data_IF_765990127958
#
_entry.id   IF_765990127958
#
_cell.length_a   1.000
_cell.length_b   1.000
_cell.length_c   1.000
_cell.angle_alpha   90.00
_cell.angle_beta   90.00
_cell.angle_gamma   90.00
#
_symmetry.space_group_name_H-M   'P 1'
#
loop_
_entity.id
_entity.type
_entity.pdbx_description
1 polymer ?
#
# COMPACT_ATOMS: atom_id res chain seq x y z
N UNK A 1 -7.02 -12.05 -1.72
CA UNK A 1 -7.34 -11.97 0.07
C UNK A 1 -7.11 -13.06 0.23
N UNK A 2 -6.32 -13.44 1.27
CA UNK A 2 -5.80 -14.85 1.29
C UNK A 2 -7.21 -15.38 2.49
N UNK A 3 -8.16 -16.14 2.05
CA UNK A 3 -8.82 -16.70 3.21
C UNK A 3 -8.02 -17.34 4.25
N UNK A 4 -8.20 -16.76 5.15
CA UNK A 4 -8.19 -17.62 6.40
C UNK A 4 -9.71 -17.44 7.19
N UNK A 5 -10.39 -18.76 6.71
CA UNK A 5 -11.32 -18.93 8.10
C UNK A 5 -11.00 -19.50 9.19
N UNK A 6 -11.36 -19.21 10.15
CA UNK A 6 -11.81 -19.35 11.40
C UNK A 6 -11.83 -20.75 11.74
N UNK A 7 -10.96 -21.40 12.32
CA UNK A 7 -10.53 -22.75 12.68
C UNK A 7 -9.52 -23.56 11.25
N UNK A 8 -9.35 -22.97 10.45
CA UNK A 8 -8.17 -23.16 9.65
C UNK A 8 -7.32 -22.61 9.06
N UNK A 9 -6.77 -21.16 10.32
CA UNK A 9 -5.38 -20.47 10.58
C UNK A 9 -5.34 -21.07 12.23
N UNK A 10 -4.05 -21.22 11.97
CA UNK A 10 -3.40 -21.04 13.30
C UNK A 10 -3.14 -20.40 14.78
N UNK A 11 -4.12 -19.02 14.18
CA UNK A 11 -4.60 -18.00 14.71
C UNK A 11 -5.96 -17.33 14.84
N UNK A 12 -6.66 -18.25 14.47
CA UNK A 12 -8.28 -17.91 14.20
C UNK A 12 -8.24 -16.75 13.50
N UNK A 13 -7.67 -16.65 12.50
CA UNK A 13 -7.86 -15.57 11.49
C UNK A 13 -8.88 -15.39 10.86
N UNK A 14 -9.77 -14.59 10.49
CA UNK A 14 -10.73 -14.64 9.63
C UNK A 14 -10.37 -13.34 8.38
N UNK A 15 -10.97 -13.49 7.38
CA UNK A 15 -10.55 -12.88 6.37
C UNK A 15 -11.95 -12.88 5.15
N UNK A 16 -12.98 -11.64 4.82
CA UNK A 16 -13.71 -11.49 4.01
C UNK A 16 -14.21 -10.52 4.07
N UNK A 17 -15.01 -10.56 2.67
CA UNK A 17 -15.86 -9.50 2.27
C UNK A 17 -16.47 -8.48 3.45
N UNK A 18 -17.52 -9.34 4.80
CA UNK A 18 -18.14 -8.06 5.42
C UNK A 18 -16.91 -7.85 6.64
N UNK A 19 -15.71 -8.32 6.75
CA UNK A 19 -14.92 -7.88 7.76
C UNK A 19 -13.55 -6.88 6.60
N UNK A 20 -13.30 -6.73 5.75
CA UNK A 20 -13.16 -5.82 4.85
C UNK A 20 -13.99 -4.45 4.75
N UNK A 21 -14.90 -4.62 4.19
CA UNK A 21 -16.17 -3.03 4.04
C UNK A 21 -15.80 -2.75 5.69
N UNK A 22 -16.13 -3.16 6.49
CA UNK A 22 -16.25 -2.65 8.20
C UNK A 22 -14.49 -2.27 8.56
N UNK A 23 -13.82 -2.87 8.12
CA UNK A 23 -12.17 -2.19 8.18
C UNK A 23 -12.27 -0.81 7.52
N UNK A 24 -12.32 -0.52 6.21
CA UNK A 24 -12.93 0.18 5.14
C UNK A 24 -13.41 1.19 5.97
N UNK A 25 -14.68 1.34 6.69
CA UNK A 25 -16.02 2.29 7.66
C UNK A 25 -14.69 2.57 8.95
N UNK A 26 -13.79 1.63 9.24
CA UNK A 26 -13.19 2.20 10.83
C UNK A 26 -11.89 3.44 10.12
N UNK A 27 -11.44 3.01 8.40
CA UNK A 27 -10.99 3.77 7.89
C UNK A 27 -11.11 5.21 7.65
N UNK A 28 -12.23 5.14 6.99
CA UNK A 28 -13.32 6.25 6.13
C UNK A 28 -13.40 7.48 7.54
N UNK A 29 -13.63 6.97 8.99
CA UNK A 29 -14.00 7.19 9.91
C UNK A 29 -12.81 8.41 10.92
N UNK A 30 -11.48 7.42 10.36
CA UNK A 30 -10.46 8.08 11.30
C UNK A 30 -9.65 9.05 10.12
N UNK A 31 -9.60 9.07 9.13
CA UNK A 31 -9.58 9.80 8.38
C UNK A 31 -9.69 11.13 8.77
N UNK A 32 -11.52 10.87 8.06
CA UNK A 32 -12.16 12.24 8.66
C UNK A 32 -11.89 12.66 9.96
N UNK A 33 -11.80 11.72 10.96
CA UNK A 33 -11.61 12.28 12.60
C UNK A 33 -10.08 13.15 12.70
N UNK A 34 -8.91 13.00 11.66
CA UNK A 34 -8.00 13.26 11.88
C UNK A 34 -7.57 14.58 10.30
N UNK A 35 -8.40 14.95 9.70
CA UNK A 35 -8.65 16.08 8.38
C UNK A 35 -8.24 16.83 9.17
N UNK A 36 -7.18 17.51 8.53
CA UNK A 36 -6.49 19.00 9.51
C UNK A 36 -6.04 19.21 7.36
N UNK A 37 -6.18 18.90 6.47
CA UNK A 37 -5.44 19.48 5.23
C UNK A 37 -6.74 19.52 4.14
N UNK A 38 -6.18 20.06 3.13
CA UNK A 38 -7.49 20.11 1.81
C UNK A 38 -7.12 19.12 0.79
N UNK A 39 -5.73 18.48 0.69
CA UNK A 39 -5.35 17.58 -0.36
C UNK A 39 -5.16 15.97 0.92
N UNK A 40 -5.72 15.45 0.20
CA UNK A 40 -5.67 14.04 0.79
C UNK A 40 -4.96 12.81 -0.65
N UNK A 41 -3.99 12.27 -0.03
CA UNK A 41 -2.93 11.48 -0.26
C UNK A 41 -3.05 10.23 0.18
N UNK A 42 -3.15 9.21 -1.37
CA UNK A 42 -3.60 7.65 -0.89
C UNK A 42 -2.45 7.07 -1.57
N UNK A 43 -1.92 6.48 -0.59
CA UNK A 43 -1.26 5.38 -1.45
C UNK A 43 -1.38 3.54 -1.04
N UNK A 44 -1.59 3.03 -2.41
CA UNK A 44 -1.66 2.25 -2.66
C UNK A 44 -0.72 0.76 -2.52
N UNK A 45 0.76 0.53 -1.75
CA UNK A 45 1.62 -0.33 -2.17
C UNK A 45 1.79 -2.12 -2.58
N UNK A 46 0.21 -2.04 -3.47
CA UNK A 46 0.17 -3.40 -3.91
C UNK A 46 -0.36 -4.66 -3.24
N UNK A 47 -0.18 -5.86 -3.61
CA UNK A 47 -0.86 -6.79 -3.12
C UNK A 47 -1.85 -6.67 -2.90
N UNK A 48 -2.49 -5.96 -3.50
CA UNK A 48 -3.99 -5.40 -3.63
C UNK A 48 -5.51 -6.58 -3.67
N UNK A 49 -5.09 -7.19 -4.27
CA UNK A 49 -5.52 -8.66 -4.56
C UNK A 49 -4.50 -9.93 -4.45
N UNK A 50 -5.30 -11.04 -3.79
CA UNK A 50 -4.25 -11.92 -3.28
C UNK A 50 -4.11 -12.91 -4.74
N UNK A 51 -3.95 -12.62 -5.71
CA UNK A 51 -3.60 -13.52 -7.00
C UNK A 51 -4.86 -13.53 -8.24
N UNK A 52 -4.55 -13.99 -9.63
CA UNK A 52 -5.36 -14.83 -10.02
C UNK A 52 -5.48 -15.88 -10.01
N UNK A 53 -6.46 -17.09 -10.67
CA UNK A 53 -6.82 -18.15 -10.84
C UNK A 53 -6.09 -19.21 -9.12
N UNK A 54 -6.54 -18.26 -8.16
CA UNK A 54 -5.93 -18.93 -6.80
C UNK A 54 -3.93 -19.23 -6.67
N UNK A 55 -3.72 -18.22 -7.72
CA UNK A 55 -2.04 -18.24 -7.43
C UNK A 55 -1.70 -17.12 -7.62
N UNK A 56 -0.16 -16.59 -7.28
CA UNK A 56 0.62 -15.25 -7.10
C UNK A 56 1.29 -15.89 -8.56
N UNK A 57 0.91 -13.94 -9.68
CA UNK A 57 1.10 -14.06 -10.68
C UNK A 57 2.43 -14.24 -11.00
N UNK A 58 3.60 -13.97 -10.01
CA UNK A 58 4.59 -14.41 -10.04
C UNK A 58 5.13 -15.01 -9.11
N UNK A 59 5.69 -16.71 -9.45
CA UNK A 59 5.96 -17.49 -8.84
C UNK A 59 5.40 -18.99 -8.67
N UNK A 60 4.11 -18.40 -9.37
CA UNK A 60 2.58 -19.32 -9.46
C UNK A 60 2.38 -20.47 -7.84
N UNK A 61 2.70 -19.52 -7.12
CA UNK A 61 2.54 -19.93 -5.92
C UNK A 61 0.89 -20.21 -5.07
N UNK A 62 0.34 -21.41 -5.02
CA UNK A 62 -0.78 -21.54 -4.88
C UNK A 62 -1.40 -20.64 -3.55
N UNK A 63 -2.79 -20.52 -3.71
CA UNK A 63 -3.11 -19.41 -2.50
C UNK A 63 -4.99 -19.53 -2.24
N UNK A 64 -5.26 -19.95 -0.90
CA UNK A 64 -5.94 -20.47 -0.46
C UNK A 64 -7.34 -19.13 -0.24
N UNK A 65 -7.73 -18.68 -1.93
CA UNK A 65 -8.83 -17.65 -2.37
C UNK A 65 -9.99 -18.02 -1.72
N UNK A 66 -11.18 -17.66 -1.33
CA UNK A 66 -11.94 -17.96 -0.70
C UNK A 66 -13.38 -17.33 -1.83
N UNK A 67 -12.61 -16.47 -3.05
CA UNK A 67 -13.72 -16.02 -4.25
C UNK A 67 -13.04 -16.27 -5.05
N UNK A 68 -14.01 -16.38 -6.45
CA UNK A 68 -13.36 -16.36 -7.96
C UNK A 68 -13.00 -15.29 -8.19
N UNK A 69 -12.01 -14.88 -9.31
CA UNK A 69 -11.59 -13.87 -9.87
C UNK A 69 -12.77 -12.60 -10.23
N UNK A 70 -13.65 -12.31 -10.74
CA UNK A 70 -14.74 -12.23 -11.03
C UNK A 70 -15.45 -11.41 -9.46
N UNK A 71 -15.47 -12.07 -8.37
CA UNK A 71 -15.90 -11.46 -7.26
C UNK A 71 -14.98 -10.94 -6.76
N UNK A 72 -13.82 -11.41 -6.84
CA UNK A 72 -12.04 -10.01 -6.45
C UNK A 72 -11.92 -9.30 -7.26
N UNK A 73 -12.32 -9.03 -8.48
CA UNK A 73 -12.61 -8.12 -9.23
C UNK A 73 -13.84 -7.19 -8.50
N UNK A 74 -15.03 -7.26 -8.38
CA UNK A 74 -15.99 -7.02 -7.95
C UNK A 74 -15.61 -6.21 -6.79
N UNK A 75 -15.26 -6.94 -5.69
CA UNK A 75 -14.86 -6.39 -4.36
C UNK A 75 -14.03 -5.57 -3.89
N UNK A 76 -12.94 -5.75 -4.71
CA UNK A 76 -12.11 -5.33 -4.75
C UNK A 76 -12.05 -3.22 -5.87
N UNK A 77 -12.77 -3.13 -6.50
CA UNK A 77 -13.35 -2.06 -7.56
C UNK A 77 -14.39 -1.11 -6.49
N UNK A 78 -15.19 -1.66 -5.49
CA UNK A 78 -16.37 -1.38 -4.70
C UNK A 78 -15.85 -0.73 -3.43
N UNK A 79 -14.33 -1.97 -3.26
CA UNK A 79 -13.84 -1.20 -2.03
C UNK A 79 -12.92 0.48 -2.12
N UNK A 80 -12.48 0.49 -3.33
CA UNK A 80 -11.83 1.52 -3.63
C UNK A 80 -12.77 3.02 -4.41
N UNK A 81 -13.75 2.64 -4.68
CA UNK A 81 -15.03 3.11 -5.20
C UNK A 81 -15.59 3.94 -3.68
N UNK A 82 -16.14 3.12 -2.63
CA UNK A 82 -16.59 3.20 -1.57
C UNK A 82 -15.65 4.29 -1.10
N UNK A 83 -14.37 3.62 -0.62
CA UNK A 83 -13.25 5.15 -0.21
C UNK A 83 -13.31 5.99 0.02
N UNK A 84 -13.10 6.25 -1.79
CA UNK A 84 -13.09 7.37 -2.68
C UNK A 84 -14.26 8.35 -2.36
N UNK A 85 -15.38 7.81 -2.57
CA UNK A 85 -16.48 8.57 -2.65
C UNK A 85 -16.93 8.83 -0.87
N UNK A 86 -16.83 7.96 -0.05
CA UNK A 86 -16.68 8.93 1.32
C UNK A 86 -16.13 9.88 1.96
N UNK A 87 -15.14 10.05 1.49
CA UNK A 87 -13.70 10.85 1.37
C UNK A 87 -13.71 12.48 0.43
N UNK A 88 -14.68 11.88 -0.55
CA UNK A 88 -14.24 12.90 -1.53
C UNK A 88 -15.10 14.22 -1.44
N UNK A 89 -16.21 14.26 -0.59
CA UNK A 89 -16.94 15.46 -0.76
C UNK A 89 -16.40 16.40 0.57
N UNK A 90 -15.03 15.90 1.73
CA UNK A 90 -14.10 16.56 2.91
C UNK A 90 -12.85 17.27 2.21
N UNK A 91 -12.94 17.30 0.92
CA UNK A 91 -11.32 17.01 0.18
C UNK A 91 -11.62 18.05 -0.74
N UNK A 92 -10.51 19.35 -1.16
CA UNK A 92 -10.53 20.13 -2.12
C UNK A 92 -9.89 18.67 -3.25
N UNK A 93 -8.87 18.12 -2.96
CA UNK A 93 -8.24 17.22 -4.06
C UNK A 93 -7.76 15.62 -3.29
N UNK A 94 -7.89 14.80 -4.03
CA UNK A 94 -7.28 13.43 -3.55
C UNK A 94 -6.69 12.88 -4.98
N UNK A 95 -5.49 12.53 -4.35
CA UNK A 95 -4.33 12.09 -5.34
C UNK A 95 -4.06 10.56 -4.45
N UNK A 96 -4.29 9.57 -5.82
CA UNK A 96 -4.22 7.90 -5.37
C UNK A 96 -3.55 7.63 -6.23
N UNK A 97 -2.47 6.80 -5.45
CA UNK A 97 -1.38 6.30 -6.40
C UNK A 97 -1.52 4.38 -5.74
N UNK A 98 -1.49 3.45 -6.51
CA UNK A 98 -1.66 2.24 -6.81
C UNK A 98 -0.51 1.57 -7.21
N UNK A 99 0.11 0.81 -6.62
CA UNK A 99 1.28 0.37 -7.24
C UNK A 99 0.86 -1.42 -8.11
N UNK A 100 0.98 -1.63 -9.23
CA UNK A 100 0.36 -2.01 -9.63
C UNK A 100 1.62 -3.12 -10.63
N UNK A 101 2.48 -3.65 -9.51
CA UNK A 101 3.63 -4.25 -10.09
C UNK A 101 3.94 -5.06 -9.07
N UNK A 102 3.48 -5.68 -8.00
CA UNK A 102 3.56 -6.62 -7.07
C UNK A 102 3.40 -8.41 -7.59
N UNK A 103 3.99 -8.76 -6.73
CA UNK A 103 4.13 -10.15 -6.99
C UNK A 103 2.53 -10.97 -6.68
N UNK A 104 1.42 -10.49 -6.26
CA UNK A 104 0.24 -11.37 -5.74
C UNK A 104 -0.49 -11.08 -7.83
N UNK A 105 -0.88 -10.30 -7.02
CA UNK A 105 -1.86 -10.03 -8.09
C UNK A 105 -1.45 -9.62 -9.97
N UNK A 106 -0.21 -8.49 -10.00
CA UNK A 106 0.25 -8.06 -10.93
C UNK A 106 -0.71 -7.43 -11.88
N UNK A 107 -1.15 -8.19 -13.39
CA UNK A 107 -2.24 -7.44 -13.99
C UNK A 107 -3.29 -7.41 -14.01
N UNK A 108 -3.54 -8.73 -13.10
CA UNK A 108 -5.28 -8.08 -12.56
C UNK A 108 -5.77 -6.96 -11.60
N UNK A 109 -4.75 -6.56 -10.74
CA UNK A 109 -4.39 -5.62 -9.91
C UNK A 109 -4.79 -4.06 -10.93
N UNK A 110 -3.47 -4.14 -12.22
CA UNK A 110 -4.00 -3.21 -12.86
C UNK A 110 -5.16 -3.05 -13.25
N UNK A 111 -5.57 -4.07 -13.38
CA UNK A 111 -7.09 -4.05 -14.58
C UNK A 111 -7.89 -3.36 -13.89
N UNK A 112 -8.11 -3.93 -12.53
CA UNK A 112 -9.16 -3.27 -11.30
C UNK A 112 -8.76 -2.01 -10.79
N UNK A 113 -7.71 -1.05 -11.24
CA UNK A 113 -7.15 -0.23 -10.90
C UNK A 113 -7.19 1.07 -11.94
N UNK A 114 -7.30 0.37 -13.50
CA UNK A 114 -7.81 1.19 -14.14
C UNK A 114 -8.98 0.93 -14.91
N UNK A 115 -9.77 0.00 -14.12
CA UNK A 115 -11.31 0.44 -14.29
C UNK A 115 -11.71 1.23 -13.40
N UNK A 116 -11.31 1.36 -11.93
CA UNK A 116 -11.35 2.46 -11.07
C UNK A 116 -11.12 3.76 -11.64
N UNK A 117 -10.02 4.18 -12.31
CA UNK A 117 -9.25 5.38 -12.73
C UNK A 117 -10.61 5.66 -13.70
N UNK A 118 -10.76 4.99 -14.71
CA UNK A 118 -11.78 5.42 -15.68
C UNK A 118 -13.40 6.29 -15.20
N UNK A 119 -13.70 5.24 -14.12
CA UNK A 119 -14.86 5.31 -13.06
C UNK A 119 -14.83 6.77 -12.55
N UNK A 120 -13.83 6.03 -12.15
CA UNK A 120 -13.87 7.80 -10.42
C UNK A 120 -13.45 9.33 -11.31
N UNK A 121 -12.25 8.81 -12.19
CA UNK A 121 -11.95 10.81 -12.72
C UNK A 121 -12.94 11.31 -13.56
N UNK A 122 -14.50 10.16 -13.99
CA UNK A 122 -15.19 10.92 -15.27
C UNK A 122 -15.78 11.31 -14.16
N UNK A 123 -16.62 10.52 -12.94
CA UNK A 123 -17.79 11.11 -11.62
C UNK A 123 -16.92 12.37 -10.78
N UNK A 124 -15.76 12.36 -10.36
CA UNK A 124 -15.04 13.02 -9.17
C UNK A 124 -14.01 13.83 -9.96
N UNK A 125 -14.36 15.41 -10.14
CA UNK A 125 -13.62 16.32 -10.75
C UNK A 125 -12.24 16.39 -9.45
N UNK A 126 -12.74 16.47 -8.09
CA UNK A 126 -11.15 16.74 -7.65
C UNK A 126 -10.46 15.57 -7.21
N UNK A 127 -10.63 14.56 -8.00
CA UNK A 127 -9.90 12.88 -7.86
C UNK A 127 -9.04 12.96 -8.85
N UNK A 128 -7.78 12.14 -8.81
CA UNK A 128 -6.99 11.51 -9.58
C UNK A 128 -6.38 10.42 -9.23
N UNK A 129 -6.41 9.71 -10.23
CA UNK A 129 -5.70 8.50 -10.14
C UNK A 129 -4.57 8.19 -10.79
N UNK A 130 -3.41 7.28 -10.29
CA UNK A 130 -2.23 7.13 -10.78
C UNK A 130 -1.77 5.79 -10.74
N UNK A 131 -2.02 4.45 -11.49
CA UNK A 131 -1.63 3.36 -11.57
C UNK A 131 -0.19 3.24 -11.89
N UNK A 132 0.76 3.02 -10.66
CA UNK A 132 2.29 3.06 -11.24
C UNK A 132 2.81 0.92 -11.52
N UNK A 133 3.19 1.00 -12.18
CA UNK A 133 3.55 -0.02 -13.46
C UNK A 133 5.00 -0.37 -12.86
N UNK A 134 5.85 0.63 -12.75
CA UNK A 134 7.19 0.88 -12.72
C UNK A 134 7.20 -0.08 -11.24
N UNK A 135 8.56 -0.69 -11.05
CA UNK A 135 9.13 -1.23 -9.47
C UNK A 135 9.27 -0.13 -8.64
N UNK A 136 9.94 0.78 -9.14
CA UNK A 136 10.29 2.50 -7.85
C UNK A 136 10.01 3.78 -8.89
N UNK A 137 8.55 4.28 -7.85
CA UNK A 137 8.45 5.84 -8.82
C UNK A 137 8.46 6.57 -7.87
N UNK A 138 8.72 7.78 -8.06
CA UNK A 138 8.78 8.94 -7.09
C UNK A 138 7.48 9.99 -7.15
N UNK A 139 6.54 10.27 -6.06
CA UNK A 139 5.83 11.73 -6.28
C UNK A 139 6.10 12.37 -5.22
N UNK A 140 6.06 14.19 -5.98
CA UNK A 140 6.44 15.20 -5.54
C UNK A 140 5.18 15.61 -4.87
N UNK A 141 5.55 16.13 -3.23
CA UNK A 141 4.33 17.06 -3.11
C UNK A 141 4.96 17.98 -1.79
N UNK A 142 4.89 19.37 -2.66
CA UNK A 142 5.77 20.57 -1.54
C UNK A 142 6.91 20.30 -1.91
N UNK A 143 7.32 20.23 -0.23
CA UNK A 143 8.90 19.90 0.04
C UNK A 143 8.81 18.68 0.41
N UNK A 144 8.03 17.14 0.26
CA UNK A 144 8.03 15.97 0.37
C UNK A 144 8.03 15.67 -0.88
N UNK A 145 9.01 14.07 -1.07
CA UNK A 145 9.06 13.68 -1.76
C UNK A 145 8.94 11.41 -1.31
N UNK A 146 7.88 11.10 -1.63
CA UNK A 146 7.72 9.88 -1.71
C UNK A 146 8.21 8.84 -2.73
N UNK A 147 8.83 8.17 -2.49
CA UNK A 147 9.21 7.32 -3.50
C UNK A 147 8.80 5.99 -2.65
N UNK A 148 8.03 5.19 -3.59
CA UNK A 148 7.08 4.17 -3.72
C UNK A 148 7.58 2.91 -4.32
N UNK A 149 7.23 2.11 -3.61
CA UNK A 149 7.82 0.26 -4.39
C UNK A 149 6.99 -0.54 -3.60
N UNK A 150 6.30 -1.30 -3.84
CA UNK A 150 5.64 -3.03 -3.65
C UNK A 150 7.29 -3.31 -2.47
N UNK A 151 8.19 -3.74 -3.07
CA UNK A 151 9.42 -3.89 -2.11
C UNK A 151 9.51 -5.83 -2.96
N UNK A 152 8.95 -6.76 -3.13
CA UNK A 152 9.51 -8.04 -2.97
C UNK A 152 9.93 -7.88 -4.88
N UNK A 153 11.21 -7.95 -4.88
CA UNK A 153 11.85 -8.56 -6.22
C UNK A 153 13.25 -9.09 -6.00
N UNK A 154 13.99 -9.98 -7.26
CA UNK A 154 14.93 -10.68 -7.61
C UNK A 154 16.12 -9.96 -8.21
N UNK A 155 15.88 -8.81 -8.64
CA UNK A 155 16.77 -8.05 -9.72
C UNK A 155 17.22 -6.62 -9.02
N UNK A 156 16.03 -5.50 -8.64
CA UNK A 156 16.32 -4.41 -8.51
C UNK A 156 17.50 -4.25 -7.34
N UNK A 157 16.23 -3.90 -6.23
CA UNK A 157 17.19 -3.78 -4.78
C UNK A 157 17.31 -5.07 -4.22
N UNK A 158 16.89 -5.90 -4.65
CA UNK A 158 16.69 -7.79 -3.90
C UNK A 158 16.36 -7.37 -2.85
N UNK A 159 14.93 -7.07 -2.46
CA UNK A 159 14.22 -7.19 -1.31
C UNK A 159 13.31 -8.86 -1.28
N UNK A 160 14.09 -9.13 -0.02
CA UNK A 160 13.35 -10.37 -0.15
C UNK A 160 11.96 -10.12 1.10
N UNK A 161 10.97 -11.01 1.64
CA UNK A 161 9.85 -10.63 2.48
C UNK A 161 10.74 -9.84 4.20
N UNK A 162 11.35 -9.24 4.24
CA UNK A 162 12.39 -9.07 5.49
C UNK A 162 11.53 -7.24 5.27
N UNK A 163 11.21 -6.83 6.79
CA UNK A 163 10.91 -5.52 6.80
C UNK A 163 12.21 -4.82 6.58
N UNK A 164 13.45 -4.82 6.97
CA UNK A 164 14.32 -3.94 7.13
C UNK A 164 15.52 -3.94 5.98
N UNK A 165 15.92 -2.76 5.36
CA UNK A 165 16.96 -2.68 4.43
C UNK A 165 18.23 -2.69 4.85
N UNK A 166 19.18 -3.20 4.27
CA UNK A 166 20.79 -3.71 4.05
C UNK A 166 21.19 -2.57 3.13
N UNK A 167 22.47 -2.29 4.03
CA UNK A 167 23.63 -1.31 3.06
C UNK A 167 23.56 -1.15 1.34
N UNK A 168 23.47 -2.57 0.68
CA UNK A 168 23.80 -2.14 -0.71
C UNK A 168 22.65 -2.27 -1.49
N UNK A 169 20.97 -2.47 -0.41
CA UNK A 169 19.69 -1.63 -0.90
C UNK A 169 20.04 0.28 -0.42
N UNK A 170 20.31 0.01 0.53
CA UNK A 170 20.04 1.88 0.86
C UNK A 170 21.09 2.40 -0.25
N UNK A 171 22.55 1.95 -0.59
CA UNK A 171 23.52 2.41 -1.95
C UNK A 171 22.67 2.90 -3.13
N UNK A 172 21.62 1.76 -3.46
CA UNK A 172 20.89 1.77 -4.73
C UNK A 172 20.02 2.82 -4.93
N UNK A 173 19.29 2.52 -3.09
CA UNK A 173 18.46 3.76 -3.45
C UNK A 173 19.06 4.71 -3.72
N UNK A 174 20.18 5.40 -3.06
CA UNK A 174 21.02 6.90 -3.11
C UNK A 174 21.15 6.87 -4.57
N UNK A 175 21.18 5.48 -5.17
CA UNK A 175 21.87 6.09 -6.66
C UNK A 175 21.09 6.23 -7.58
N UNK A 176 19.37 6.01 -7.29
CA UNK A 176 18.57 5.97 -7.69
C UNK A 176 17.90 7.72 -7.66
N UNK A 177 17.82 8.19 -5.99
CA UNK A 177 17.97 8.92 -5.91
C UNK A 177 18.83 10.29 -6.91
N UNK A 178 20.13 9.98 -6.88
CA UNK A 178 20.97 10.45 -7.56
C UNK A 178 20.98 10.47 -9.03
N UNK A 179 20.31 9.68 -9.51
CA UNK A 179 19.97 9.41 -11.01
C UNK A 179 18.83 10.30 -11.42
N UNK A 180 17.71 10.18 -10.24
CA UNK A 180 16.48 11.06 -10.63
C UNK A 180 16.78 12.81 -9.92
N UNK A 181 17.89 13.47 -9.94
CA UNK A 181 18.38 14.70 -9.15
C UNK A 181 17.86 14.90 -8.33
N UNK A 182 17.23 14.00 -7.05
CA UNK A 182 16.59 14.57 -5.97
C UNK A 182 17.64 14.78 -4.60
N UNK A 183 18.60 14.74 -4.44
CA UNK A 183 19.13 14.38 -3.04
C UNK A 183 19.76 16.15 -2.56
N UNK A 184 19.80 16.74 -3.77
CA UNK A 184 20.17 18.23 -3.36
C UNK A 184 18.82 19.51 -3.29
N UNK A 185 17.83 18.58 -3.66
CA UNK A 185 16.41 19.58 -3.57
C UNK A 185 15.74 20.36 -2.42
N UNK A 186 16.82 20.04 -1.26
CA UNK A 186 15.75 19.91 -0.03
C UNK A 186 14.62 19.55 0.25
N UNK A 187 14.03 18.26 0.08
CA UNK A 187 13.61 17.78 -0.19
C UNK A 187 13.31 16.75 1.05
N UNK A 188 12.30 16.45 2.23
CA UNK A 188 12.21 15.80 2.67
C UNK A 188 11.85 14.32 1.74
N UNK A 189 12.52 13.36 1.89
CA UNK A 189 12.57 12.09 1.27
C UNK A 189 11.94 10.70 2.06
N UNK A 190 10.57 10.87 1.59
CA UNK A 190 10.42 9.07 2.55
C UNK A 190 10.60 7.99 1.24
N UNK A 191 11.12 6.73 1.55
CA UNK A 191 10.83 5.10 0.93
C UNK A 191 10.09 4.53 1.43
N UNK A 192 8.50 4.62 0.65
CA UNK A 192 7.69 3.98 1.51
C UNK A 192 7.81 2.02 0.52
N UNK A 193 7.23 1.35 1.39
CA UNK A 193 7.73 0.27 1.00
C UNK A 193 6.25 -0.62 1.59
N UNK A 194 5.79 -1.76 0.81
CA UNK A 194 5.16 -2.48 1.22
C UNK A 194 4.93 -4.01 1.51
N UNK A 195 4.75 -5.39 0.59
CA UNK A 195 5.35 -6.85 0.69
C UNK A 195 5.55 -7.72 2.20
N UNK A 196 6.26 -6.71 3.56
CA UNK A 196 6.66 -7.65 4.52
C UNK A 196 5.47 -7.59 5.43
N UNK A 197 4.41 -6.94 5.64
CA UNK A 197 3.20 -7.24 6.17
C UNK A 197 3.38 -6.69 7.78
N UNK A 198 4.61 -6.19 8.24
CA UNK A 198 5.43 -5.51 9.46
C UNK A 198 5.35 -4.08 9.25
N UNK A 199 4.78 -3.75 10.32
CA UNK A 199 5.49 -2.03 10.12
C UNK A 199 6.43 -1.68 10.66
N UNK A 200 7.33 -1.03 10.41
CA UNK A 200 8.92 -0.47 10.12
C UNK A 200 9.09 0.98 10.24
N UNK A 201 9.82 1.74 11.11
CA UNK A 201 9.99 3.07 10.69
C UNK A 201 11.93 3.12 10.71
N UNK A 202 12.60 3.64 9.72
CA UNK A 202 14.10 3.89 10.14
C UNK A 202 14.47 5.07 9.67
N UNK A 203 14.63 6.03 10.61
CA UNK A 203 15.30 7.27 10.46
C UNK A 203 16.66 7.30 10.30
N UNK A 204 17.27 6.46 10.90
CA UNK A 204 18.97 6.47 11.36
C UNK A 204 20.03 5.67 10.45
N UNK A 205 19.32 5.03 9.64
CA UNK A 205 19.87 4.12 8.25
C UNK A 205 20.76 4.82 6.89
N UNK A 206 19.76 6.08 6.98
CA UNK A 206 20.57 6.67 5.72
C UNK A 206 20.02 8.11 6.00
N UNK A 207 21.04 9.15 5.98
CA UNK A 207 20.94 10.75 6.33
C UNK A 207 20.32 11.49 5.14
N UNK A 208 20.05 10.57 3.98
CA UNK A 208 19.36 11.23 2.39
C UNK A 208 17.77 11.02 3.07
N UNK A 209 17.17 10.09 3.37
CA UNK A 209 16.04 9.63 3.35
C UNK A 209 15.89 8.72 4.46
N UNK A 210 14.45 8.54 4.76
CA UNK A 210 13.78 8.35 5.74
C UNK A 210 13.22 6.79 4.79
N UNK A 211 12.89 5.31 5.52
CA UNK A 211 12.25 4.55 5.01
C UNK A 211 11.00 4.05 5.84
N UNK A 212 10.36 3.23 5.14
CA UNK A 212 9.01 2.76 6.12
C UNK A 212 8.45 1.58 5.31
N UNK A 213 8.20 0.90 6.13
CA UNK A 213 7.24 -0.42 5.57
C UNK A 213 5.97 -0.45 6.52
N UNK A 214 5.31 -0.93 5.54
CA UNK A 214 3.31 -0.80 5.98
C UNK A 214 3.56 -2.24 6.65
N UNK A 215 2.18 -1.93 7.63
CA UNK A 215 1.07 -3.43 7.85
C UNK A 215 0.70 -3.55 6.65
N UNK A 216 -0.17 -4.59 6.58
CA UNK A 216 -0.64 -5.24 5.92
C UNK A 216 -2.42 -4.52 6.24
N UNK A 217 -3.20 -4.38 5.69
CA UNK A 217 -4.86 -3.97 5.89
C UNK A 217 -5.43 -5.30 6.14
N UNK A 218 -5.21 -6.43 5.44
CA UNK A 218 -5.80 -7.78 5.61
C UNK A 218 -5.06 -8.38 7.15
N UNK A 219 -5.34 -9.63 7.85
CA UNK A 219 -4.87 -10.27 8.69
C UNK A 219 -3.35 -11.21 8.32
N UNK A 220 -2.48 -11.46 9.24
CA UNK A 220 -1.50 -12.40 8.03
C UNK A 220 -2.31 -13.87 8.44
N UNK A 221 -1.76 -13.90 6.92
CA UNK A 221 -1.99 -15.43 6.45
C UNK A 221 -1.42 -16.70 7.22
N UNK A 222 -2.03 -17.52 7.18
CA UNK A 222 -1.43 -18.85 7.50
C UNK A 222 0.11 -19.15 7.42
N UNK A 223 0.30 -18.60 6.11
CA UNK A 223 2.04 -19.11 5.40
C UNK A 223 3.00 -17.93 6.26
N UNK A 224 2.36 -16.86 6.54
CA UNK A 224 3.18 -15.79 7.29
C UNK A 224 3.14 -15.89 8.13
N UNK A 225 2.46 -16.50 9.31
CA UNK A 225 2.28 -16.98 10.47
C UNK A 225 3.54 -17.70 11.26
N UNK A 226 3.67 -19.07 9.83
CA UNK A 226 4.22 -19.83 9.99
C UNK A 226 5.59 -19.47 9.89
N UNK A 227 5.90 -18.77 8.67
CA UNK A 227 7.00 -18.61 8.14
C UNK A 227 8.23 -17.45 8.84
N UNK A 228 7.13 -16.46 9.41
CA UNK A 228 7.62 -15.57 9.82
C UNK A 228 7.22 -14.47 11.21
N UNK A 229 7.19 -13.74 12.02
CA UNK A 229 6.58 -12.73 12.90
C UNK A 229 5.80 -12.15 11.96
N UNK A 230 4.57 -12.43 13.30
CA UNK A 230 2.91 -12.09 12.91
C UNK A 230 2.79 -10.25 13.16
N UNK A 231 2.49 -9.97 12.22
CA UNK A 231 2.36 -8.49 11.56
C UNK A 231 1.03 -7.82 12.29
N UNK A 232 0.52 -6.59 12.71
CA UNK A 232 0.11 -6.13 12.65
C UNK A 232 -0.76 -5.44 11.46
N UNK A 233 -2.04 -5.75 11.68
CA UNK A 233 -2.87 -5.22 10.43
C UNK A 233 -3.20 -4.07 10.85
N UNK A 234 -3.06 -2.67 9.82
CA UNK A 234 -4.05 -1.35 10.12
C UNK A 234 -3.39 -0.30 8.77
N UNK A 235 -3.10 0.63 9.15
CA UNK A 235 -2.80 1.63 8.33
C UNK A 235 -1.79 2.77 8.55
N UNK A 236 -1.12 3.96 7.99
CA UNK A 236 -0.35 4.54 8.86
C UNK A 236 -1.70 6.35 7.89
N UNK A 237 -1.50 6.95 8.89
CA UNK A 237 -1.83 8.11 8.91
C UNK A 237 -1.09 9.29 8.84
N UNK A 238 -0.47 10.04 7.81
CA UNK A 238 0.06 11.43 8.03
C UNK A 238 -0.48 12.54 7.95
N UNK A 239 -0.09 13.29 8.62
CA UNK A 239 -0.88 15.07 8.56
C UNK A 239 1.23 15.70 7.86
N UNK A 240 1.12 16.80 7.07
CA UNK A 240 1.95 17.44 6.89
C UNK A 240 1.54 18.68 6.92
N UNK A 241 2.28 19.85 7.03
CA UNK A 241 1.61 21.10 6.71
C UNK A 241 3.32 22.10 6.59
N UNK A 242 3.66 23.01 5.78
CA UNK A 242 4.98 23.63 6.10
C UNK A 242 5.53 23.57 6.88
N UNK A 243 5.84 22.99 8.45
CA UNK A 243 6.82 23.10 9.57
C UNK A 243 6.36 21.93 10.39
N UNK A 244 5.68 21.03 10.19
CA UNK A 244 4.98 19.72 10.91
C UNK A 244 4.56 18.64 10.11
N UNK A 245 5.07 17.34 10.62
CA UNK A 245 4.50 16.35 10.41
C UNK A 245 4.48 15.66 11.43
N UNK A 246 2.91 14.73 11.72
CA UNK A 246 2.44 14.25 12.34
C UNK A 246 2.24 12.27 11.79
N UNK A 247 2.58 11.48 12.79
CA UNK A 247 2.02 10.39 12.11
C UNK A 247 1.40 9.78 13.29
N UNK A 248 0.20 9.02 12.23
CA UNK A 248 -0.32 7.84 12.85
C UNK A 248 -0.76 6.79 12.83
N UNK A 249 -0.30 5.76 13.54
CA UNK A 249 -0.57 4.29 13.51
C UNK A 249 -2.19 4.10 13.68
N UNK A 250 -2.54 2.82 12.68
CA UNK A 250 -3.70 2.45 13.33
C UNK A 250 -3.53 1.11 12.61
N UNK A 251 -3.80 0.19 14.31
CA UNK A 251 -4.24 -1.35 14.05
C UNK A 251 -5.58 -1.70 14.51
N UNK A 252 -6.41 -2.35 13.42
CA UNK A 252 -7.45 -3.10 13.66
C UNK A 252 -7.31 -4.37 14.83
N UNK A 253 -8.03 -3.84 15.53
CA UNK A 253 -8.50 -5.04 16.61
C UNK A 253 -9.03 -6.19 16.53
#
# INVERSE_FOLDING_TARGET
MDASDKGRSMYDSEWNETILFERLKQMVSYTLAKQNSETLYILDLGDYLDGFNAQTTRGGHALPQNMSNQKAFDVGFMFKVQLIQSLAPYYKAIKIRNICNDNHSGDFAYFVNQALKHYIERELKNVQVTNQTAFIDYELVGNYCFITTHGKDTHNLKHGFKPKIDPNQINKILGYLNTKQLVNKGLDITFEKGDSHLYLFDSSSSDVFKYYNYPAFSPSSNWVATNFQLGKSGFVHFNYDEHRKSINEYFFT
#
